data_IF_415227633444
#
_entry.id   IF_415227633444
#
_cell.length_a   1.000
_cell.length_b   1.000
_cell.length_c   1.000
_cell.angle_alpha   90.00
_cell.angle_beta   90.00
_cell.angle_gamma   90.00
#
_symmetry.space_group_name_H-M   'P 1'
#
loop_
_entity.id
_entity.type
_entity.pdbx_description
1 polymer ?
#
# COMPACT_ATOMS: atom_id res chain seq x y z
N UNK A 1 -13.52 -5.53 9.45
CA UNK A 1 -12.15 -5.90 9.04
C UNK A 1 -11.10 -4.95 9.29
N UNK A 2 -9.66 -4.86 9.69
CA UNK A 2 -8.90 -4.10 10.36
C UNK A 2 -8.15 -3.59 9.15
N UNK A 3 -7.57 -2.52 8.97
CA UNK A 3 -6.50 -1.46 8.47
C UNK A 3 -6.01 -2.47 7.75
N UNK A 4 -5.29 -3.56 8.27
CA UNK A 4 -3.94 -4.16 7.50
C UNK A 4 -4.53 -4.97 6.55
N UNK A 5 -5.86 -5.98 7.30
CA UNK A 5 -7.01 -6.77 6.51
C UNK A 5 -7.57 -5.83 4.79
N UNK A 6 -7.72 -4.89 5.05
CA UNK A 6 -8.42 -3.88 4.02
C UNK A 6 -7.17 -3.53 3.07
N UNK A 7 -5.82 -3.07 3.21
CA UNK A 7 -4.45 -2.67 2.67
C UNK A 7 -4.26 -4.16 1.74
N UNK A 8 -3.96 -5.32 2.22
CA UNK A 8 -3.93 -6.90 2.56
C UNK A 8 -4.94 -6.88 1.69
N UNK A 9 -6.11 -6.91 1.25
CA UNK A 9 -6.66 -7.41 0.15
C UNK A 9 -7.26 -6.42 -0.85
N UNK A 10 -6.43 -5.39 -0.73
CA UNK A 10 -6.93 -4.30 -1.81
C UNK A 10 -5.13 -4.49 -2.79
N UNK A 11 -4.32 -4.97 -2.00
CA UNK A 11 -3.05 -5.41 -2.80
C UNK A 11 -3.43 -6.71 -3.74
N UNK A 12 -3.91 -7.88 -2.85
CA UNK A 12 -4.49 -8.93 -3.79
C UNK A 12 -5.26 -9.26 -4.56
N UNK A 13 -6.17 -8.21 -4.68
CA UNK A 13 -7.22 -7.69 -5.20
C UNK A 13 -6.42 -7.30 -7.34
N UNK A 14 -5.68 -5.96 -6.67
CA UNK A 14 -5.22 -4.90 -7.34
C UNK A 14 -3.91 -5.15 -8.23
N UNK A 15 -3.25 -5.32 -7.04
CA UNK A 15 -1.63 -5.58 -7.06
C UNK A 15 -0.70 -4.63 -6.42
N UNK A 16 -1.58 -3.42 -6.22
CA UNK A 16 -0.76 -2.16 -6.50
C UNK A 16 -1.95 -1.20 -5.41
N UNK A 17 -1.57 -0.27 -4.43
CA UNK A 17 -1.80 0.49 -3.47
C UNK A 17 -0.91 1.65 -3.26
N UNK A 18 -1.65 3.07 -3.83
CA UNK A 18 -0.57 4.46 -3.47
C UNK A 18 -1.34 4.76 -2.11
N UNK A 19 -0.22 5.75 -1.48
CA UNK A 19 -1.00 6.55 -0.56
C UNK A 19 -2.26 7.49 -0.18
N UNK A 20 -2.43 7.93 -1.76
CA UNK A 20 -4.12 8.36 -2.10
C UNK A 20 -4.82 7.50 -2.08
N UNK A 21 -4.80 6.30 -2.82
CA UNK A 21 -5.82 5.54 -2.67
C UNK A 21 -6.24 4.81 -0.62
N UNK A 22 -5.31 5.03 -0.42
CA UNK A 22 -5.37 4.15 1.18
C UNK A 22 -5.91 5.49 1.87
N UNK A 23 -5.85 6.80 1.49
CA UNK A 23 -6.51 7.69 2.25
C UNK A 23 -7.97 7.77 1.68
N UNK A 24 -7.95 7.95 0.45
CA UNK A 24 -9.54 7.95 -0.75
C UNK A 24 -10.14 7.12 0.16
N UNK A 25 -9.83 5.96 -0.08
CA UNK A 25 -10.93 4.73 0.29
C UNK A 25 -11.11 4.10 1.56
N UNK A 26 -9.90 4.26 2.43
CA UNK A 26 -10.07 3.63 4.05
C UNK A 26 -9.55 4.54 4.94
N UNK A 27 -9.15 5.65 4.56
CA UNK A 27 -8.97 6.71 5.41
C UNK A 27 -7.55 6.61 6.44
N UNK A 28 -6.68 5.88 5.51
CA UNK A 28 -5.34 5.27 6.34
C UNK A 28 -4.40 6.36 5.76
N UNK A 29 -4.20 6.83 7.12
CA UNK A 29 -2.69 7.54 6.95
C UNK A 29 -1.19 7.40 7.31
N UNK A 30 -1.24 5.83 7.41
CA UNK A 30 -0.04 5.05 8.09
C UNK A 30 -0.03 4.14 7.20
N UNK A 31 -0.15 4.65 6.14
CA UNK A 31 0.00 2.98 4.94
C UNK A 31 1.36 2.40 4.92
N UNK A 32 2.14 3.61 5.30
CA UNK A 32 3.88 2.63 5.16
C UNK A 32 4.34 1.57 6.37
N UNK A 33 3.62 1.76 7.22
CA UNK A 33 3.52 0.77 8.56
C UNK A 33 3.51 0.02 8.46
N UNK A 34 1.73 -0.10 7.57
CA UNK A 34 1.31 -1.36 7.41
C UNK A 34 1.78 -2.08 6.40
N UNK A 35 2.37 -1.36 5.23
CA UNK A 35 3.54 -2.28 4.49
C UNK A 35 4.26 -2.95 4.85
N UNK A 36 4.91 -1.96 6.21
CA UNK A 36 6.06 -3.07 6.98
C UNK A 36 5.78 -4.32 7.59
N UNK A 37 4.29 -4.43 8.25
CA UNK A 37 3.86 -5.07 8.27
C UNK A 37 3.70 -6.49 7.49
N UNK A 38 3.11 -5.91 6.54
CA UNK A 38 2.77 -7.28 5.35
C UNK A 38 4.33 -7.46 5.17
N UNK A 39 5.16 -6.56 4.64
CA UNK A 39 6.65 -7.58 4.59
C UNK A 39 6.82 -8.26 5.41
N UNK A 40 7.12 -8.12 6.90
CA UNK A 40 7.84 -8.76 7.81
C UNK A 40 6.79 -9.80 8.29
N UNK A 41 5.66 -9.95 8.93
CA UNK A 41 4.73 -10.39 8.95
C UNK A 41 4.01 -11.72 8.18
N UNK A 42 3.72 -11.11 7.23
CA UNK A 42 3.00 -11.45 6.13
C UNK A 42 3.97 -12.25 5.13
N UNK A 43 4.76 -11.96 4.98
CA UNK A 43 6.15 -12.18 4.04
C UNK A 43 5.67 -11.61 2.64
N UNK A 44 5.31 -10.93 2.14
CA UNK A 44 4.76 -10.28 1.13
C UNK A 44 6.16 -9.48 -0.06
N UNK A 45 5.93 -9.86 -0.54
CA UNK A 45 7.15 -8.96 -1.99
C UNK A 45 6.43 -7.91 -1.88
N UNK A 46 6.64 -6.25 -1.41
CA UNK A 46 5.56 -5.22 -1.72
C UNK A 46 7.26 -4.50 -2.03
N UNK A 47 7.27 -3.61 -3.48
CA UNK A 47 7.97 -2.99 -3.82
C UNK A 47 7.26 -1.62 -3.65
N UNK A 48 7.82 -0.41 -3.25
CA UNK A 48 8.04 0.80 -3.11
C UNK A 48 8.81 1.67 -4.10
N UNK A 49 7.55 2.88 -4.88
CA UNK A 49 7.74 3.12 -5.93
C UNK A 49 7.58 4.66 -5.53
N UNK A 50 8.83 6.07 -5.39
CA UNK A 50 8.03 7.27 -5.25
C UNK A 50 7.70 7.86 -6.64
N UNK A 51 6.55 8.17 -7.08
CA UNK A 51 6.09 8.99 -8.07
C UNK A 51 5.69 10.70 -7.74
N UNK A 52 5.79 11.44 -8.42
CA UNK A 52 5.46 12.48 -8.40
C UNK A 52 5.04 13.10 -9.87
N UNK A 53 4.45 14.15 -9.71
CA UNK A 53 4.30 15.15 -10.54
C UNK A 53 4.41 16.70 -10.07
N UNK A 54 4.02 17.63 -10.85
CA UNK A 54 4.04 19.13 -10.96
C UNK A 54 3.39 19.65 -9.47
N UNK A 55 2.36 19.02 -8.78
CA UNK A 55 1.70 20.00 -8.01
C UNK A 55 1.46 18.33 -6.81
N UNK A 56 1.71 17.26 -6.83
CA UNK A 56 2.28 16.60 -5.74
C UNK A 56 2.97 15.20 -5.55
N UNK A 57 3.13 14.48 -4.88
CA UNK A 57 4.51 13.67 -4.86
C UNK A 57 3.33 12.45 -3.54
N UNK A 58 3.65 11.28 -4.09
CA UNK A 58 3.12 9.88 -3.35
C UNK A 58 3.42 8.50 -3.44
N UNK A 59 3.76 7.40 -2.65
CA UNK A 59 4.03 6.30 -2.56
C UNK A 59 3.69 5.35 -3.44
N UNK A 60 4.08 4.43 -4.65
CA UNK A 60 2.88 3.56 -4.89
C UNK A 60 3.71 2.18 -4.38
N UNK A 61 2.81 1.85 -3.99
CA UNK A 61 3.26 0.23 -3.21
C UNK A 61 2.43 -0.90 -4.30
N UNK A 62 3.88 -1.86 -4.56
CA UNK A 62 3.49 -2.99 -5.58
C UNK A 62 3.43 -4.07 -4.91
N UNK A 63 2.61 -5.55 -5.26
CA UNK A 63 2.87 -6.79 -4.90
C UNK A 63 3.52 -6.99 -6.16
N UNK A 64 4.66 -8.11 -5.98
CA UNK A 64 5.66 -8.56 -6.64
C UNK A 64 5.70 -9.72 -6.64
N UNK A 65 4.54 -10.33 -5.38
CA UNK A 65 4.78 -11.85 -5.34
C UNK A 65 3.58 -12.58 -5.79
N UNK A 66 3.54 -12.68 -6.97
CA UNK A 66 2.33 -13.29 -8.03
C UNK A 66 1.87 -14.91 -7.42
#
# INVERSE_FOLDING_TARGET
MTQLEKVKSHLEEHGIITSWEAIQQYRITRLSALIWTLRHEHKMDINSDWKSNTNASWVEYRLTNV
#
